data_IF_707488232712
#
_entry.id   IF_707488232712
#
_cell.length_a   1.000
_cell.length_b   1.000
_cell.length_c   1.000
_cell.angle_alpha   90.00
_cell.angle_beta   90.00
_cell.angle_gamma   90.00
#
_symmetry.space_group_name_H-M   'P 1'
#
loop_
_entity.id
_entity.type
_entity.pdbx_description
1 polymer ?
#
# COMPACT_ATOMS: atom_id res chain seq x y z
N UNK A 1 8.03 20.77 -9.34
CA UNK A 1 7.86 20.12 -9.73
C UNK A 1 5.94 19.55 -10.09
N UNK A 2 5.31 19.57 -10.98
CA UNK A 2 4.04 19.56 -11.28
C UNK A 2 3.38 18.27 -11.61
N UNK A 3 3.00 17.80 -10.27
CA UNK A 3 2.31 16.09 -10.45
C UNK A 3 1.26 16.15 -10.92
N UNK A 4 1.23 15.01 -11.70
CA UNK A 4 0.04 14.85 -12.83
C UNK A 4 -1.01 14.26 -12.12
N UNK A 5 -1.43 14.56 -11.22
CA UNK A 5 -2.44 14.15 -10.10
C UNK A 5 -3.83 15.22 -10.68
N UNK A 6 -3.32 16.32 -11.64
CA UNK A 6 -4.38 17.34 -12.05
C UNK A 6 -4.99 16.83 -13.57
N UNK A 7 -4.16 15.76 -14.19
CA UNK A 7 -5.18 15.01 -14.82
C UNK A 7 -5.74 13.56 -15.07
N UNK A 8 -6.26 13.74 -13.36
CA UNK A 8 -6.92 12.41 -13.16
C UNK A 8 -8.54 12.22 -13.68
N UNK A 9 -9.27 13.53 -13.54
CA UNK A 9 -10.46 13.93 -14.07
C UNK A 9 -10.12 13.66 -15.72
N UNK A 10 -9.16 14.14 -16.63
CA UNK A 10 -9.02 13.76 -18.03
C UNK A 10 -9.39 12.41 -18.08
N UNK A 11 -8.04 11.42 -17.07
CA UNK A 11 -8.13 9.87 -17.46
C UNK A 11 -9.70 9.25 -16.96
N UNK A 12 -10.16 9.89 -16.30
CA UNK A 12 -11.46 8.88 -16.33
C UNK A 12 -12.74 9.06 -17.30
N UNK A 13 -12.58 10.65 -17.80
CA UNK A 13 -12.97 10.77 -18.64
C UNK A 13 -12.47 9.92 -20.07
N UNK A 14 -11.58 9.97 -20.25
CA UNK A 14 -10.51 8.86 -21.25
C UNK A 14 -10.87 7.45 -21.34
N UNK A 15 -10.89 7.01 -20.12
CA UNK A 15 -11.66 5.62 -19.95
C UNK A 15 -12.71 5.43 -20.44
N UNK A 16 -13.72 6.33 -20.25
CA UNK A 16 -15.00 6.19 -19.92
C UNK A 16 -15.42 6.31 -21.85
N UNK A 17 -14.96 7.21 -22.62
CA UNK A 17 -15.17 7.39 -23.82
C UNK A 17 -14.19 5.85 -24.48
N UNK A 18 -13.58 5.13 -24.15
CA UNK A 18 -12.78 4.30 -24.55
C UNK A 18 -13.67 2.58 -23.85
N UNK A 19 -14.49 2.74 -23.28
CA UNK A 19 -15.26 1.99 -22.56
C UNK A 19 -14.43 0.99 -21.69
N UNK A 20 -13.15 1.37 -21.02
CA UNK A 20 -12.57 0.80 -20.09
C UNK A 20 -12.54 1.15 -18.74
N UNK A 21 -12.79 0.03 -18.09
CA UNK A 21 -12.30 -0.01 -16.33
C UNK A 21 -11.08 0.06 -16.40
N UNK A 22 -10.59 1.24 -15.49
CA UNK A 22 -9.37 1.37 -14.69
C UNK A 22 -8.54 0.86 -13.28
N UNK A 23 -7.91 0.37 -13.37
CA UNK A 23 -7.05 0.03 -12.22
C UNK A 23 -6.44 0.56 -11.41
N UNK A 24 -6.67 1.57 -10.11
CA UNK A 24 -5.50 2.54 -9.50
C UNK A 24 -5.18 1.94 -8.39
N UNK A 25 -3.23 1.77 -8.58
CA UNK A 25 -2.89 1.60 -7.41
C UNK A 25 -1.83 2.37 -6.15
N UNK A 26 -1.86 2.86 -5.50
CA UNK A 26 -0.62 3.39 -4.84
C UNK A 26 0.37 2.85 -5.55
N UNK A 27 1.56 3.65 -5.53
CA UNK A 27 3.23 3.35 -6.31
C UNK A 27 3.51 2.86 -4.74
N UNK A 28 4.64 1.87 -4.79
CA UNK A 28 5.23 1.38 -3.38
C UNK A 28 6.61 1.27 -3.94
N UNK A 29 7.67 1.88 -3.22
CA UNK A 29 8.83 1.08 -3.35
C UNK A 29 8.97 -0.37 -3.87
N UNK A 30 9.54 -0.34 -5.00
CA UNK A 30 10.38 -1.66 -5.57
C UNK A 30 11.51 -1.09 -6.23
N UNK A 31 12.23 -2.00 -6.76
CA UNK A 31 13.74 -2.12 -7.15
C UNK A 31 13.84 -0.22 -7.52
N UNK A 32 14.46 0.02 -8.86
CA UNK A 32 14.67 1.08 -8.98
C UNK A 32 13.50 2.50 -8.72
N UNK A 33 12.43 2.58 -7.84
CA UNK A 33 11.22 3.16 -7.25
C UNK A 33 12.00 2.55 -6.27
N UNK A 34 12.44 2.41 -4.88
CA UNK A 34 13.01 2.81 -4.02
C UNK A 34 13.46 3.88 -3.35
N UNK A 35 13.80 4.65 -3.93
CA UNK A 35 15.04 5.69 -3.77
C UNK A 35 14.04 7.23 -4.58
N UNK A 36 12.53 6.88 -4.68
CA UNK A 36 12.11 7.52 -5.60
C UNK A 36 10.84 8.40 -4.91
N UNK A 37 11.45 9.82 -4.20
CA UNK A 37 10.17 10.13 -3.30
C UNK A 37 9.90 11.56 -3.96
N UNK A 38 9.30 11.28 -5.38
CA UNK A 38 8.43 11.80 -5.99
C UNK A 38 7.20 11.16 -5.94
N UNK A 39 7.26 9.76 -6.09
CA UNK A 39 5.77 8.62 -6.31
C UNK A 39 5.54 8.35 -4.46
N UNK A 40 6.65 8.79 -3.50
CA UNK A 40 5.90 8.20 -2.28
C UNK A 40 6.11 9.58 -1.37
N UNK A 41 5.24 10.15 -0.89
CA UNK A 41 4.85 11.53 -0.32
C UNK A 41 4.05 12.15 0.47
N UNK A 42 3.80 12.16 1.62
CA UNK A 42 2.57 12.52 2.36
C UNK A 42 1.26 13.02 1.72
N UNK A 43 0.29 12.89 2.39
CA UNK A 43 -1.19 13.00 1.50
C UNK A 43 -0.70 14.82 1.56
N UNK A 44 -1.43 15.29 0.83
CA UNK A 44 -1.93 16.17 0.97
C UNK A 44 -3.64 17.20 0.24
N UNK A 45 -4.34 18.17 0.17
CA UNK A 45 -5.43 17.76 0.00
C UNK A 45 -5.87 18.04 -1.76
N UNK A 46 -4.46 17.98 -2.80
CA UNK A 46 -5.54 17.89 -3.79
C UNK A 46 -5.12 16.57 -4.18
N UNK A 47 -4.45 15.31 -3.41
CA UNK A 47 -4.22 14.53 -3.10
C UNK A 47 -5.81 13.57 -2.72
N UNK A 48 -5.96 14.07 -1.88
CA UNK A 48 -7.54 13.78 -1.36
C UNK A 48 -8.46 14.17 -1.77
N UNK A 49 -8.71 14.97 -2.75
CA UNK A 49 -9.54 15.02 -3.76
C UNK A 49 -9.56 14.47 -4.78
N UNK A 50 -8.71 14.06 -5.54
CA UNK A 50 -7.95 13.07 -6.47
C UNK A 50 -8.76 11.66 -5.84
N UNK A 51 -8.34 11.40 -5.19
CA UNK A 51 -8.77 9.92 -4.52
C UNK A 51 -10.47 10.05 -4.08
N UNK A 52 -11.14 10.76 -3.96
CA UNK A 52 -12.47 11.03 -3.60
C UNK A 52 -12.93 10.49 -5.15
N UNK A 53 -12.61 11.42 -6.36
CA UNK A 53 -13.12 11.33 -7.43
C UNK A 53 -12.65 9.94 -8.02
N UNK A 54 -11.44 9.71 -8.00
CA UNK A 54 -11.65 8.18 -8.41
C UNK A 54 -12.38 7.41 -7.85
N UNK A 55 -12.78 7.48 -6.61
CA UNK A 55 -13.54 6.23 -6.48
C UNK A 55 -15.30 6.47 -6.10
N UNK A 56 -15.22 7.85 -6.89
CA UNK A 56 -16.39 8.10 -7.10
C UNK A 56 -17.24 7.60 -8.56
N UNK A 57 -16.28 7.33 -8.95
CA UNK A 57 -16.14 7.19 -10.79
C UNK A 57 -16.80 5.54 -11.19
N UNK A 58 -18.07 5.21 -11.57
CA UNK A 58 -17.95 3.32 -11.35
C UNK A 58 -17.21 2.81 -12.36
N UNK A 59 -16.36 3.26 -13.34
CA UNK A 59 -15.07 2.74 -14.24
C UNK A 59 -13.87 2.90 -13.55
N UNK A 60 -14.04 2.88 -12.51
CA UNK A 60 -12.69 3.31 -11.83
C UNK A 60 -12.75 2.42 -10.26
N UNK A 61 -11.78 1.35 -9.92
CA UNK A 61 -11.20 0.82 -9.08
C UNK A 61 -10.27 1.40 -8.53
N UNK A 62 -10.66 1.65 -7.36
CA UNK A 62 -9.36 2.10 -6.50
C UNK A 62 -8.85 1.29 -5.43
N UNK A 63 -7.53 0.69 -5.56
CA UNK A 63 -7.53 -0.49 -4.57
C UNK A 63 -6.43 0.27 -3.23
N UNK A 64 -6.03 -1.25 -2.06
CA UNK A 64 -5.25 -0.59 -1.30
C UNK A 64 -5.79 -0.10 0.23
N UNK A 65 -5.44 0.59 0.79
CA UNK A 65 -6.28 1.91 1.73
C UNK A 65 -6.29 3.07 1.50
N UNK A 66 -6.61 3.32 -0.28
CA UNK A 66 -7.23 3.92 -0.70
C UNK A 66 -8.64 3.90 -1.12
N UNK A 67 -9.33 2.61 -0.85
CA UNK A 67 -10.48 2.32 -1.78
C UNK A 67 -11.62 2.81 -0.54
N UNK A 68 -12.70 4.04 -0.45
CA UNK A 68 -13.12 4.51 0.04
C UNK A 68 -14.86 3.08 0.16
N UNK A 69 -14.84 2.26 -0.75
CA UNK A 69 -15.99 1.26 -0.80
C UNK A 69 -16.22 1.04 0.77
N UNK A 70 -16.91 1.26 1.65
CA UNK A 70 -16.76 0.37 2.71
C UNK A 70 -18.03 0.87 4.20
N UNK A 71 -18.32 2.51 3.95
CA UNK A 71 -19.31 2.86 4.63
C UNK A 71 -18.60 3.48 5.84
N UNK A 72 -17.27 3.57 6.39
CA UNK A 72 -16.56 3.61 7.63
C UNK A 72 -16.36 4.99 8.02
N UNK A 73 -16.63 5.95 9.18
CA UNK A 73 -16.50 7.65 9.47
C UNK A 73 -15.04 8.13 8.72
N UNK A 74 -14.37 7.13 8.95
CA UNK A 74 -13.04 7.90 8.11
C UNK A 74 -13.10 7.32 6.45
N UNK A 75 -13.41 7.89 5.77
CA UNK A 75 -13.54 7.47 4.15
C UNK A 75 -12.75 7.28 3.47
N UNK A 76 -11.44 6.98 3.85
CA UNK A 76 -10.47 6.74 3.03
C UNK A 76 -9.66 5.05 3.64
N UNK A 77 -10.08 4.32 4.10
CA UNK A 77 -9.63 3.17 5.02
C UNK A 77 -10.29 1.94 4.73
N UNK A 78 -11.03 1.47 3.83
CA UNK A 78 -11.74 -0.36 3.91
C UNK A 78 -10.39 -0.83 3.17
N UNK A 79 -9.11 -1.21 4.03
CA UNK A 79 -8.86 -2.75 3.10
C UNK A 79 -9.59 -3.60 4.25
N UNK A 80 -10.28 -4.28 3.67
CA UNK A 80 -10.82 -5.75 4.26
C UNK A 80 -10.00 -6.68 4.59
N UNK A 81 -8.84 -6.90 4.33
CA UNK A 81 -7.57 -7.85 4.48
C UNK A 81 -6.63 -6.67 4.76
N UNK A 82 -5.52 -7.48 5.90
CA UNK A 82 -4.26 -7.50 6.66
C UNK A 82 -3.14 -7.41 4.82
N UNK A 83 -1.67 -7.19 4.86
CA UNK A 83 -0.94 -7.81 4.11
C UNK A 83 -1.14 -9.05 3.53
N UNK A 84 -0.64 -9.95 2.70
CA UNK A 84 -1.11 -10.61 2.22
C UNK A 84 0.58 -11.71 2.27
N UNK A 85 1.55 -10.77 2.52
CA UNK A 85 2.86 -11.33 2.10
C UNK A 85 3.72 -12.29 3.48
N UNK A 86 3.83 -13.51 2.91
CA UNK A 86 4.30 -14.85 3.53
C UNK A 86 2.97 -15.43 4.12
N UNK A 87 1.55 -14.90 4.47
CA UNK A 87 0.59 -15.49 4.74
C UNK A 87 -0.46 -16.04 3.90
N UNK A 88 -0.48 -15.17 3.06
CA UNK A 88 -1.10 -15.47 1.40
C UNK A 88 -0.93 -15.61 0.60
N UNK A 89 0.18 -14.87 0.20
CA UNK A 89 1.07 -14.71 -1.11
C UNK A 89 2.58 -15.03 -1.05
N UNK A 90 3.01 -15.42 -2.06
CA UNK A 90 4.54 -15.79 -2.52
C UNK A 90 4.73 -15.33 -3.98
N UNK A 91 5.94 -14.48 -3.84
CA UNK A 91 6.38 -13.96 -5.38
C UNK A 91 7.31 -14.71 -5.95
N UNK A 92 7.49 -14.86 -6.95
CA UNK A 92 8.42 -15.58 -7.97
C UNK A 92 9.01 -14.59 -9.16
N UNK A 93 10.18 -14.65 -9.05
CA UNK A 93 10.58 -13.61 -10.04
C UNK A 93 10.64 -14.47 -11.42
N UNK A 94 11.22 -13.87 -12.63
CA UNK A 94 11.41 -14.31 -13.77
C UNK A 94 12.60 -15.33 -13.80
N UNK A 95 13.70 -15.49 -13.08
CA UNK A 95 14.46 -15.78 -12.80
C UNK A 95 14.68 -17.40 -11.70
N UNK A 96 13.15 -17.27 -11.32
CA UNK A 96 12.77 -18.42 -10.36
C UNK A 96 12.66 -18.12 -8.78
N UNK A 97 13.33 -16.47 -8.91
CA UNK A 97 13.63 -15.90 -6.90
C UNK A 97 12.55 -16.48 -6.58
N UNK A 98 12.50 -16.36 -4.56
CA UNK A 98 10.95 -16.43 -4.42
C UNK A 98 11.16 -15.85 -3.30
N UNK A 99 10.15 -14.91 -3.10
CA UNK A 99 10.49 -13.80 -2.05
C UNK A 99 8.48 -13.76 -1.00
N UNK A 100 8.34 -13.64 -0.01
CA UNK A 100 7.21 -12.68 0.73
C UNK A 100 6.25 -11.68 -0.04
N UNK A 101 7.11 -11.10 -0.56
CA UNK A 101 6.58 -9.65 -1.71
C UNK A 101 7.49 -9.31 -1.99
N UNK A 102 7.11 -8.48 -3.42
CA UNK A 102 7.72 -8.12 -4.87
C UNK A 102 8.45 -6.67 -3.89
N UNK A 103 7.83 -5.99 -3.38
CA UNK A 103 8.15 -4.94 -2.98
C UNK A 103 9.06 -4.71 -1.54
N UNK A 104 9.50 -6.02 -0.77
CA UNK A 104 10.42 -6.05 0.30
C UNK A 104 11.71 -5.86 -0.36
N UNK A 105 12.54 -6.23 -1.27
CA UNK A 105 13.61 -6.04 -2.11
C UNK A 105 14.64 -7.26 -1.60
N UNK A 106 15.70 -7.49 -1.92
CA UNK A 106 16.65 -8.11 -2.16
C UNK A 106 16.85 -8.99 -1.06
N UNK A 107 16.89 -8.15 -0.15
CA UNK A 107 16.96 -9.09 1.54
C UNK A 107 15.81 -9.74 1.88
N UNK A 108 14.74 -10.12 1.01
CA UNK A 108 13.74 -10.52 1.43
C UNK A 108 13.64 -12.25 0.59
N UNK A 109 14.99 -12.48 -0.44
CA UNK A 109 14.91 -13.41 -0.63
C UNK A 109 14.95 -14.98 -0.47
N UNK A 110 14.15 -16.02 -1.04
CA UNK A 110 14.12 -16.88 0.20
C UNK A 110 14.21 -18.07 -0.18
N UNK A 111 15.12 -18.01 -1.61
CA UNK A 111 15.50 -19.28 -2.44
C UNK A 111 14.71 -19.39 -4.28
N UNK A 112 14.79 -20.09 -4.31
CA UNK A 112 14.82 -20.29 -5.93
C UNK A 112 13.87 -21.45 -6.52
N UNK A 113 12.51 -21.30 -6.96
CA UNK A 113 11.60 -21.76 -7.46
C UNK A 113 12.35 -23.46 -8.02
N UNK A 114 13.30 -23.35 -9.08
CA UNK A 114 14.12 -24.43 -9.71
C UNK A 114 14.92 -25.10 -8.81
N UNK A 115 15.36 -25.18 -7.34
CA UNK A 115 16.16 -25.58 -6.94
C UNK A 115 15.92 -26.23 -5.20
N UNK A 116 14.30 -25.40 -4.93
CA UNK A 116 13.85 -25.29 -3.98
C UNK A 116 12.43 -25.94 -3.46
N UNK A 117 12.14 -26.52 -2.22
CA UNK A 117 10.69 -26.76 -1.95
C UNK A 117 9.96 -25.65 -1.40
N UNK A 118 8.70 -25.41 -2.37
CA UNK A 118 8.01 -23.99 -1.87
C UNK A 118 7.37 -24.11 -0.48
N UNK A 119 7.07 -25.73 -0.27
CA UNK A 119 6.17 -25.86 1.34
C UNK A 119 7.25 -25.73 2.40
N UNK A 120 8.74 -25.97 2.00
CA UNK A 120 10.18 -25.91 2.96
C UNK A 120 9.94 -24.08 2.79
N UNK A 121 10.14 -23.29 1.74
CA UNK A 121 10.22 -21.95 2.11
C UNK A 121 9.24 -21.28 2.55
N UNK A 122 7.94 -21.81 1.96
CA UNK A 122 6.64 -21.19 2.45
C UNK A 122 7.01 -20.87 4.28
N UNK A 123 7.03 -22.27 4.76
CA UNK A 123 6.89 -23.10 6.28
C UNK A 123 8.07 -22.17 7.23
N UNK A 124 9.18 -22.42 6.75
CA UNK A 124 10.66 -22.33 7.29
C UNK A 124 11.61 -21.10 6.90
N UNK A 125 11.24 -20.63 5.80
CA UNK A 125 12.29 -19.49 5.10
C UNK A 125 11.96 -17.99 6.52
N UNK A 126 13.39 -17.41 6.77
CA UNK A 126 13.37 -16.32 7.95
C UNK A 126 12.59 -14.91 7.13
N UNK A 127 12.39 -15.13 6.15
CA UNK A 127 11.95 -14.25 5.64
C UNK A 127 10.53 -13.93 5.43
N UNK A 128 10.04 -15.30 5.18
CA UNK A 128 8.37 -15.73 5.14
C UNK A 128 8.24 -15.80 6.80
N UNK A 129 8.82 -16.10 7.96
CA UNK A 129 8.59 -15.47 9.23
C UNK A 129 9.11 -14.18 9.53
N UNK A 130 9.61 -13.48 9.13
CA UNK A 130 9.11 -12.29 9.24
C UNK A 130 8.30 -11.50 9.11
N UNK A 131 8.27 -11.66 7.62
CA UNK A 131 6.74 -11.27 6.89
C UNK A 131 5.36 -11.58 8.11
N UNK A 132 5.41 -12.77 8.60
CA UNK A 132 4.54 -13.24 9.10
C UNK A 132 4.13 -12.26 10.49
N UNK A 133 5.33 -11.75 11.10
CA UNK A 133 5.61 -11.44 12.31
C UNK A 133 6.18 -10.30 12.18
N UNK A 134 5.69 -9.16 11.38
CA UNK A 134 6.06 -8.07 10.94
C UNK A 134 5.88 -7.26 12.43
N UNK A 135 7.02 -6.20 13.24
CA UNK A 135 6.35 -5.80 14.52
C UNK A 135 5.60 -4.07 13.53
N UNK A 136 4.87 -4.23 14.78
CA UNK A 136 3.89 -2.46 15.05
C UNK A 136 5.00 -1.48 15.37
N UNK A 137 4.72 -0.23 14.44
CA UNK A 137 5.33 0.95 15.10
C UNK A 137 4.70 1.43 16.08
N UNK A 138 5.20 1.95 17.10
CA UNK A 138 4.48 2.22 18.51
C UNK A 138 3.66 3.17 18.64
N UNK A 139 3.38 4.30 17.31
CA UNK A 139 2.02 4.98 17.52
C UNK A 139 1.05 3.82 16.57
N UNK A 140 1.16 2.89 16.06
CA UNK A 140 0.17 2.15 15.62
C UNK A 140 -0.10 1.42 16.75
N UNK A 141 0.33 1.00 17.73
CA UNK A 141 -0.27 0.40 18.78
C UNK A 141 -1.53 0.58 19.38
N UNK A 142 -1.83 1.81 19.69
CA UNK A 142 -2.52 2.36 20.24
C UNK A 142 -3.91 3.32 19.25
N UNK A 143 -3.08 3.18 18.06
CA UNK A 143 -4.00 4.26 17.38
C UNK A 143 -5.08 3.31 17.11
N UNK A 144 -6.36 3.79 16.80
CA UNK A 144 -7.93 3.76 16.58
C UNK A 144 -7.81 3.06 15.03
N UNK A 145 -7.11 3.47 14.30
CA UNK A 145 -6.96 3.08 12.76
C UNK A 145 -6.26 1.92 12.14
N UNK A 146 -5.77 1.10 13.46
CA UNK A 146 -5.01 0.16 13.52
C UNK A 146 -5.73 -0.61 12.71
N UNK A 147 -7.03 -1.29 12.63
CA UNK A 147 -8.12 -2.33 12.75
C UNK A 147 -8.24 -1.90 10.79
N UNK A 148 -8.46 -0.51 10.41
CA UNK A 148 -8.79 -0.09 9.20
C UNK A 148 -7.53 -0.36 8.58
N UNK A 149 -6.49 0.13 8.71
CA UNK A 149 -5.28 0.75 7.82
C UNK A 149 -4.21 -0.52 8.03
N UNK A 150 -4.68 -1.01 8.96
CA UNK A 150 -3.74 -2.65 9.26
C UNK A 150 -2.14 -2.07 9.17
N UNK A 151 -1.93 -1.12 9.50
CA UNK A 151 -0.29 -0.43 9.89
C UNK A 151 0.14 -0.32 8.48
N UNK A 152 -0.50 -0.14 7.22
CA UNK A 152 -0.09 0.30 6.02
C UNK A 152 1.40 -1.06 5.13
N UNK A 153 1.64 -0.37 3.95
CA UNK A 153 2.53 -1.27 3.65
C UNK A 153 3.80 -1.69 4.09
N UNK A 154 4.58 -3.14 4.87
CA UNK A 154 5.69 -2.97 5.26
C UNK A 154 7.10 -2.71 4.54
N UNK A 155 6.49 -2.90 3.59
CA UNK A 155 7.73 -2.32 2.14
C UNK A 155 7.73 -0.53 2.28
N UNK A 156 6.78 -0.07 2.14
CA UNK A 156 6.81 1.55 2.55
C UNK A 156 7.95 1.99 3.98
N UNK A 157 7.25 0.76 5.11
CA UNK A 157 7.79 0.98 6.38
C UNK A 157 9.43 0.87 6.29
N UNK A 158 9.73 -0.41 5.72
CA UNK A 158 11.07 -0.68 5.14
C UNK A 158 12.25 0.09 4.36
N UNK A 159 11.46 0.51 3.26
CA UNK A 159 12.57 1.72 2.46
C UNK A 159 12.33 2.65 2.57
N UNK A 160 11.42 3.64 3.10
CA UNK A 160 11.68 4.65 3.59
C UNK A 160 10.99 5.40 5.20
N UNK A 161 11.00 4.27 5.61
CA UNK A 161 10.99 4.63 7.60
C UNK A 161 12.21 3.88 7.70
N UNK A 162 12.92 2.44 7.24
CA UNK A 162 14.27 2.22 7.41
C UNK A 162 14.04 1.21 7.90
N UNK A 163 13.37 0.87 8.54
CA UNK A 163 13.01 -0.47 9.71
C UNK A 163 11.42 -1.24 9.13
N UNK A 164 10.95 -2.08 9.74
CA UNK A 164 9.69 -2.67 9.38
C UNK A 164 8.82 -2.70 10.23
N UNK A 165 9.85 -1.75 11.45
CA UNK A 165 8.97 -0.94 12.79
C UNK A 165 9.00 0.22 12.63
N UNK A 166 9.31 1.33 11.76
CA UNK A 166 9.44 2.22 11.22
C UNK A 166 8.12 2.97 11.25
N UNK A 167 7.74 4.34 11.51
CA UNK A 167 6.38 4.52 10.88
C UNK A 167 6.31 4.81 9.24
N UNK A 168 4.78 4.40 8.72
CA UNK A 168 4.54 4.46 7.41
C UNK A 168 4.82 6.21 7.14
N UNK A 169 5.35 6.66 5.96
CA UNK A 169 5.62 8.27 6.29
C UNK A 169 4.48 8.76 5.24
N UNK A 170 3.00 7.47 4.85
CA UNK A 170 1.82 8.01 4.40
C UNK A 170 0.58 7.92 5.36
N UNK A 171 0.96 7.48 6.08
CA UNK A 171 -0.03 7.40 7.44
C UNK A 171 -1.19 8.88 7.37
N UNK A 172 -2.27 8.39 7.25
CA UNK A 172 -3.61 9.55 6.85
C UNK A 172 -3.39 10.06 8.53
N UNK A 173 -3.26 9.64 9.41
CA UNK A 173 -3.53 10.19 10.91
C UNK A 173 -3.44 11.87 10.50
N UNK A 174 -1.71 12.16 10.20
CA UNK A 174 -1.70 13.74 10.77
C UNK A 174 -2.71 14.35 9.63
N UNK A 175 -2.93 14.48 8.27
CA UNK A 175 -3.45 14.89 6.97
C UNK A 175 -5.00 15.02 7.92
N UNK A 176 -5.75 14.01 8.69
CA UNK A 176 -6.97 13.88 9.06
C UNK A 176 -7.36 14.50 10.30
N UNK A 177 -6.17 14.78 11.18
CA UNK A 177 -5.48 15.80 12.23
C UNK A 177 -6.19 17.30 11.90
N UNK A 178 -5.44 17.33 10.52
CA UNK A 178 -5.16 18.79 10.33
C UNK A 178 -6.02 19.14 9.42
N UNK A 179 -6.76 18.47 9.15
CA UNK A 179 -8.02 18.54 7.46
C UNK A 179 -9.55 18.65 8.12
N UNK A 180 -9.34 18.02 8.73
CA UNK A 180 -10.59 17.21 9.92
C UNK A 180 -11.04 17.83 10.90
N UNK A 181 -10.55 18.46 11.81
CA UNK A 181 -10.61 19.33 13.13
C UNK A 181 -12.30 20.02 13.11
N UNK A 182 -13.26 19.61 12.33
CA UNK A 182 -14.80 20.34 12.07
C UNK A 182 -15.66 19.31 11.46
N UNK A 183 -16.20 18.55 12.00
CA UNK A 183 -17.17 17.74 12.16
C UNK A 183 -17.47 17.22 13.25
N UNK A 184 -17.65 18.15 14.22
CA UNK A 184 -18.91 17.91 15.39
C UNK A 184 -18.84 15.84 15.28
N UNK A 185 -18.44 15.76 16.21
CA UNK A 185 -19.35 14.75 17.39
C UNK A 185 -20.56 15.25 18.17
#
# INVERSE_FOLDING_TARGET
MTLNIKDVAYMLHLATSLELQIKIRRAKPSDRAINNMLLIREATPEYYKAIMLMNSDPNCNVEDIMNCSGGLKEPLLLSKSDCGAGTRIMFVEADGTISPCTFLGKNFHSGNFYKNSLSEIWKESPEFQQMRNVPLNEDCKSCHRKLTCHSECPAMRLHIGGSLDAADPSCLKPFFEEYLPLQNL
#
